data_IF_202167494051
#
_entry.id   IF_202167494051
#
_cell.length_a   1.000
_cell.length_b   1.000
_cell.length_c   1.000
_cell.angle_alpha   90.00
_cell.angle_beta   90.00
_cell.angle_gamma   90.00
#
_symmetry.space_group_name_H-M   'P 1'
#
loop_
_entity.id
_entity.type
_entity.pdbx_description
1 polymer ?
#
# COMPACT_ATOMS: atom_id res chain seq x y z
N UNK A 1 -31.95 -5.33 -7.22
CA UNK A 1 -30.39 -5.15 -7.84
C UNK A 1 -29.79 -5.45 -6.74
N UNK A 2 -28.47 -6.48 -7.07
CA UNK A 2 -27.75 -6.87 -5.48
C UNK A 2 -26.98 -5.75 -5.64
N UNK A 3 -26.47 -5.48 -4.62
CA UNK A 3 -25.64 -4.65 -3.86
C UNK A 3 -23.96 -4.84 -3.97
N UNK A 4 -23.73 -3.44 -4.21
CA UNK A 4 -22.06 -3.80 -5.39
C UNK A 4 -21.41 -4.70 -3.83
N UNK A 5 -20.52 -5.31 -4.09
CA UNK A 5 -19.30 -5.83 -3.41
C UNK A 5 -17.96 -5.07 -3.61
N UNK A 6 -17.27 -4.82 -2.09
CA UNK A 6 -16.03 -4.43 -2.49
C UNK A 6 -15.21 -5.44 -1.87
N UNK A 7 -13.84 -5.40 -1.97
CA UNK A 7 -12.42 -6.19 -1.25
C UNK A 7 -12.02 -4.84 -0.95
N UNK A 8 -11.27 -4.81 0.02
CA UNK A 8 -10.04 -3.83 0.66
C UNK A 8 -8.99 -4.50 1.12
N UNK A 9 -8.12 -4.17 -0.09
CA UNK A 9 -6.67 -5.24 -0.22
C UNK A 9 -5.73 -4.49 0.93
N UNK A 10 -4.71 -4.81 1.39
CA UNK A 10 -3.94 -4.33 2.05
C UNK A 10 -2.66 -4.79 1.18
N UNK A 11 -2.04 -4.02 0.93
CA UNK A 11 -0.76 -4.26 0.62
C UNK A 11 0.42 -3.89 1.43
N UNK A 12 1.82 -4.57 0.74
CA UNK A 12 2.82 -3.74 1.23
C UNK A 12 3.32 -2.98 0.00
N UNK A 13 4.33 -2.19 0.35
CA UNK A 13 5.30 -1.43 -0.46
C UNK A 13 6.49 -2.26 -1.45
N UNK A 14 6.48 -2.43 -2.72
CA UNK A 14 7.15 -3.05 -3.90
C UNK A 14 8.28 -2.17 -4.01
N UNK A 15 8.17 -1.18 -4.67
CA UNK A 15 9.24 -0.37 -4.65
C UNK A 15 10.20 0.49 -3.36
N UNK A 16 10.99 0.79 -4.07
CA UNK A 16 11.81 1.48 -3.24
C UNK A 16 10.59 2.73 -2.36
N UNK A 17 10.51 2.66 -1.48
CA UNK A 17 9.68 3.79 -0.42
C UNK A 17 10.32 4.22 0.93
N UNK A 18 10.43 5.19 1.00
CA UNK A 18 10.40 5.67 2.77
C UNK A 18 9.24 4.97 3.46
N UNK A 19 8.95 4.04 4.24
CA UNK A 19 7.97 3.66 4.64
C UNK A 19 8.04 3.61 6.22
N UNK A 20 7.03 3.86 6.81
CA UNK A 20 7.02 3.94 8.53
C UNK A 20 7.41 2.46 9.15
N UNK A 21 7.01 1.11 8.40
CA UNK A 21 7.35 0.19 8.60
C UNK A 21 7.86 -0.61 7.41
N UNK A 22 9.03 -1.33 7.35
CA UNK A 22 9.39 -1.92 5.86
C UNK A 22 9.02 -3.45 5.95
N UNK A 23 8.65 -3.86 4.68
CA UNK A 23 8.68 -5.43 4.47
C UNK A 23 9.55 -5.97 3.49
N UNK A 24 10.70 -6.60 3.83
CA UNK A 24 12.06 -6.71 3.33
C UNK A 24 11.69 -8.01 2.77
N UNK A 25 11.92 -7.93 1.25
CA UNK A 25 11.99 -9.00 0.43
C UNK A 25 13.45 -9.51 -0.05
N UNK A 26 13.36 -11.06 -0.45
CA UNK A 26 14.34 -11.24 -1.31
C UNK A 26 14.06 -10.38 -2.77
N UNK A 27 15.14 -10.51 -3.71
CA UNK A 27 14.71 -9.75 -4.91
C UNK A 27 13.23 -10.32 -5.88
N UNK A 28 12.40 -9.29 -5.98
CA UNK A 28 10.87 -9.80 -5.74
C UNK A 28 10.93 -9.57 -7.67
N UNK A 29 12.16 -9.73 -8.56
CA UNK A 29 12.07 -9.74 -9.79
C UNK A 29 12.51 -10.86 -10.08
N UNK A 30 12.90 -12.17 -9.21
CA UNK A 30 13.73 -13.48 -9.17
C UNK A 30 12.33 -14.61 -10.08
N UNK A 31 12.22 -14.68 -11.10
CA UNK A 31 11.53 -16.01 -11.26
C UNK A 31 10.61 -16.61 -10.13
N UNK A 32 10.90 -17.06 -9.16
CA UNK A 32 10.49 -17.31 -8.32
C UNK A 32 9.07 -16.19 -7.67
N UNK A 33 9.56 -15.19 -7.13
CA UNK A 33 8.52 -14.11 -6.66
C UNK A 33 7.73 -13.65 -7.74
N UNK A 34 8.01 -13.78 -9.01
CA UNK A 34 7.68 -13.21 -10.20
C UNK A 34 6.22 -14.40 -10.26
N UNK A 35 6.40 -15.61 -10.01
CA UNK A 35 5.30 -16.51 -10.53
C UNK A 35 4.39 -16.33 -9.02
N UNK A 36 5.36 -16.13 -7.57
CA UNK A 36 4.12 -16.29 -6.63
C UNK A 36 3.02 -15.05 -6.74
N UNK A 37 3.46 -13.66 -7.21
CA UNK A 37 2.92 -12.63 -7.75
C UNK A 37 1.32 -12.97 -8.60
N UNK A 38 1.93 -13.58 -9.49
CA UNK A 38 1.10 -13.97 -10.69
C UNK A 38 0.03 -15.26 -9.97
N UNK A 39 0.35 -15.82 -9.08
CA UNK A 39 -0.48 -16.93 -8.18
C UNK A 39 -1.44 -16.50 -7.48
N UNK A 40 -0.78 -14.90 -6.40
CA UNK A 40 -1.27 -13.91 -5.91
C UNK A 40 -2.85 -13.40 -6.46
N UNK A 41 -2.49 -13.02 -7.98
CA UNK A 41 -3.18 -12.17 -9.05
C UNK A 41 -4.25 -12.97 -9.70
N UNK A 42 -4.42 -14.18 -9.48
CA UNK A 42 -4.79 -15.54 -10.12
C UNK A 42 -6.26 -15.77 -8.91
N UNK A 43 -5.58 -15.90 -7.42
CA UNK A 43 -6.35 -15.84 -6.41
C UNK A 43 -7.21 -14.84 -6.39
N UNK A 44 -6.88 -13.52 -6.02
CA UNK A 44 -7.84 -12.02 -6.31
C UNK A 44 -8.75 -12.37 -7.48
N UNK A 45 -7.82 -12.43 -8.76
CA UNK A 45 -9.13 -12.77 -10.18
C UNK A 45 -10.76 -13.24 -9.94
N UNK A 46 -10.69 -14.24 -8.78
CA UNK A 46 -11.83 -15.01 -8.30
C UNK A 46 -13.04 -14.47 -7.67
N UNK A 47 -12.37 -12.79 -7.28
CA UNK A 47 -13.50 -12.35 -6.80
C UNK A 47 -14.11 -11.12 -8.16
N UNK A 48 -13.45 -11.37 -8.83
CA UNK A 48 -14.48 -10.75 -10.43
C UNK A 48 -14.56 -9.15 -10.24
N UNK A 49 -13.38 -8.43 -10.28
CA UNK A 49 -13.56 -7.17 -9.78
C UNK A 49 -13.93 -6.49 -11.21
N UNK A 50 -14.71 -5.65 -10.95
CA UNK A 50 -15.59 -4.88 -12.34
C UNK A 50 -14.53 -3.40 -12.46
N UNK A 51 -13.95 -3.17 -11.41
CA UNK A 51 -12.98 -1.94 -10.94
C UNK A 51 -12.19 -2.23 -10.29
N UNK A 52 -10.50 -1.48 -10.79
CA UNK A 52 -9.34 -1.83 -10.00
C UNK A 52 -9.34 -0.51 -9.54
N UNK A 53 -9.10 0.23 -8.11
CA UNK A 53 -8.28 0.68 -7.93
C UNK A 53 -6.98 0.66 -6.93
N UNK A 54 -6.37 1.98 -6.93
CA UNK A 54 -4.81 1.95 -6.59
C UNK A 54 -4.57 3.06 -5.97
N UNK A 55 -4.12 3.16 -4.57
CA UNK A 55 -3.49 3.98 -3.57
C UNK A 55 -2.77 4.90 -4.45
N UNK A 56 -2.82 6.23 -5.27
CA UNK A 56 -2.18 6.83 -6.00
C UNK A 56 -2.83 8.53 -6.22
N UNK A 57 -2.70 9.35 -6.07
CA UNK A 57 -3.55 10.72 -6.18
C UNK A 57 -4.05 10.21 -7.83
N UNK A 58 -5.19 11.43 -7.93
CA UNK A 58 -6.36 11.54 -8.50
C UNK A 58 -5.52 12.57 -9.70
N UNK A 59 -4.65 13.33 -9.27
CA UNK A 59 -3.79 14.00 -10.10
C UNK A 59 -2.96 13.21 -11.16
N UNK A 60 -2.78 12.01 -10.80
CA UNK A 60 -1.92 10.57 -11.68
C UNK A 60 -2.63 10.25 -12.52
N UNK A 61 -3.92 10.01 -12.35
CA UNK A 61 -4.53 9.14 -13.08
C UNK A 61 -4.32 8.74 -14.35
N UNK A 62 -4.19 10.29 -15.22
CA UNK A 62 -3.35 10.32 -16.61
C UNK A 62 -2.37 8.62 -16.88
N UNK A 63 -1.69 9.62 -16.17
CA UNK A 63 -0.34 8.92 -15.94
C UNK A 63 -0.30 7.47 -15.84
N UNK A 64 -1.28 7.34 -14.87
CA UNK A 64 -1.34 5.27 -14.85
C UNK A 64 -1.84 5.03 -15.41
N UNK A 65 -2.68 5.82 -16.17
CA UNK A 65 -3.49 4.55 -17.28
C UNK A 65 -2.70 4.71 -18.64
N UNK A 66 -2.03 5.69 -18.79
CA UNK A 66 -1.07 6.21 -20.01
C UNK A 66 0.26 4.69 -19.87
N UNK A 67 0.54 4.47 -18.56
CA UNK A 67 1.81 3.08 -18.65
C UNK A 67 0.70 2.35 -18.55
N UNK A 68 -0.44 1.60 -17.67
CA UNK A 68 -0.99 0.38 -17.94
C UNK A 68 -1.78 0.37 -19.63
N UNK A 69 -2.19 1.14 -20.33
CA UNK A 69 -2.23 0.88 -21.50
C UNK A 69 -1.24 0.41 -22.52
N UNK A 70 0.81 1.48 -22.29
CA UNK A 70 1.20 0.74 -22.80
C UNK A 70 2.31 -0.77 -22.31
N UNK A 71 1.85 -1.57 -21.23
CA UNK A 71 2.09 -2.43 -20.39
C UNK A 71 1.12 -3.53 -21.39
N UNK A 72 -0.38 -3.41 -21.51
CA UNK A 72 -1.40 -3.99 -22.01
C UNK A 72 -0.82 -3.79 -24.17
N UNK A 73 -0.30 -3.39 -24.40
CA UNK A 73 0.01 -3.29 -25.69
C UNK A 73 1.23 -4.23 -25.75
N UNK A 74 2.42 -4.22 -24.69
CA UNK A 74 3.63 -4.79 -24.62
C UNK A 74 4.52 -4.14 -25.16
N UNK A 75 4.05 -2.79 -25.17
CA UNK A 75 5.27 -1.52 -24.92
C UNK A 75 6.03 -1.44 -24.34
N UNK A 76 5.92 -1.62 -22.93
CA UNK A 76 6.85 -1.71 -21.37
C UNK A 76 6.75 -2.57 -20.72
N UNK A 77 8.09 -3.46 -19.88
CA UNK A 77 7.82 -4.01 -18.70
C UNK A 77 7.44 -3.44 -17.91
N UNK A 78 7.08 -3.98 -16.49
CA UNK A 78 6.36 -3.91 -15.59
C UNK A 78 7.48 -3.18 -14.56
N UNK A 79 7.68 -1.91 -13.93
CA UNK A 79 8.45 -1.92 -12.48
C UNK A 79 7.95 -2.22 -11.30
N UNK A 80 8.92 -2.50 -10.46
CA UNK A 80 8.43 -2.92 -9.18
C UNK A 80 7.74 -1.91 -8.41
N UNK A 81 6.77 -1.90 -8.50
CA UNK A 81 5.57 -1.22 -7.84
C UNK A 81 4.80 -2.14 -7.66
N UNK A 82 3.61 -2.01 -6.79
CA UNK A 82 2.54 -2.74 -6.11
C UNK A 82 1.30 -2.79 -7.23
N UNK A 83 0.99 -1.19 -7.92
CA UNK A 83 0.16 -1.59 -8.41
C UNK A 83 0.25 -1.95 -9.91
N UNK A 84 1.57 -1.93 -10.42
CA UNK A 84 2.28 -2.27 -11.51
C UNK A 84 2.49 -4.08 -11.16
N UNK A 85 2.72 -4.71 -10.13
CA UNK A 85 2.82 -6.09 -9.98
C UNK A 85 1.47 -6.44 -10.00
N UNK A 86 0.78 -6.27 -9.28
CA UNK A 86 -0.52 -6.27 -8.84
C UNK A 86 -2.09 -5.74 -10.08
N UNK A 87 -2.17 -4.90 -10.04
CA UNK A 87 -2.98 -4.22 -10.24
C UNK A 87 -3.03 -4.03 -12.05
N UNK A 88 -1.83 -4.29 -12.84
CA UNK A 88 -1.78 -3.42 -13.82
C UNK A 88 -1.92 -5.45 -14.60
N UNK A 89 -1.26 -6.12 -14.22
CA UNK A 89 -1.79 -7.75 -14.22
C UNK A 89 -3.05 -8.04 -14.08
N UNK A 90 -3.93 -7.97 -12.93
CA UNK A 90 -5.16 -8.08 -12.83
C UNK A 90 -6.14 -7.13 -13.59
N UNK A 91 -5.98 -6.23 -14.17
CA UNK A 91 -6.45 -5.56 -14.82
C UNK A 91 -6.67 -6.09 -16.64
N UNK A 92 -5.43 -6.23 -17.30
CA UNK A 92 -5.37 -7.04 -17.97
C UNK A 92 -5.84 -8.24 -18.60
N UNK A 93 -5.51 -9.27 -17.37
CA UNK A 93 -6.05 -10.41 -16.87
C UNK A 93 -7.72 -9.87 -17.16
N UNK A 94 -8.45 -9.51 -16.73
CA UNK A 94 -9.73 -9.45 -16.81
C UNK A 94 -10.29 -8.26 -17.81
N UNK A 95 -9.29 -8.16 -18.59
CA UNK A 95 -9.96 -6.89 -20.25
C UNK A 95 -9.93 -5.93 -19.98
N UNK A 96 -10.02 -5.36 -18.12
CA UNK A 96 -9.89 -4.01 -17.97
C UNK A 96 -9.55 -2.57 -18.68
N UNK A 97 -10.37 -2.06 -19.12
CA UNK A 97 -9.61 -0.52 -20.34
C UNK A 97 -9.16 0.42 -19.67
N UNK A 98 -9.19 0.57 -17.94
CA UNK A 98 -8.55 1.22 -17.25
C UNK A 98 -8.26 1.37 -15.80
N UNK A 99 -7.23 1.12 -15.16
CA UNK A 99 -6.83 1.39 -13.89
C UNK A 99 -7.35 2.78 -12.37
N UNK A 100 -8.13 3.15 -11.53
CA UNK A 100 -8.73 3.95 -11.18
C UNK A 100 -7.64 4.71 -9.68
N UNK A 101 -7.44 5.94 -9.97
CA UNK A 101 -6.11 6.11 -8.60
C UNK A 101 -7.60 6.81 -7.52
N UNK A 102 -7.17 6.04 -6.31
CA UNK A 102 -7.64 6.83 -5.55
C UNK A 102 -7.08 6.97 -4.00
N UNK A 103 -6.66 8.63 -4.08
CA UNK A 103 -5.99 8.43 -2.71
C UNK A 103 -6.19 10.49 -2.77
N UNK A 104 -6.03 11.12 -1.49
CA UNK A 104 -6.41 12.09 -1.37
C UNK A 104 -5.34 12.61 -0.52
N UNK A 105 -4.34 13.42 -1.11
CA UNK A 105 -3.65 14.37 -0.49
C UNK A 105 -3.79 15.77 -1.04
N UNK A 106 -4.57 16.47 0.19
CA UNK A 106 -5.01 17.72 0.29
C UNK A 106 -4.17 18.75 0.90
N UNK A 107 -4.21 19.94 0.29
CA UNK A 107 -3.30 20.97 1.04
C UNK A 107 -3.67 20.65 2.36
N UNK A 108 -2.42 20.23 3.16
CA UNK A 108 -1.74 20.02 4.17
C UNK A 108 -1.82 18.51 4.74
N UNK A 109 -1.67 18.38 3.68
CA UNK A 109 -0.88 16.62 3.29
C UNK A 109 0.45 17.08 3.57
N UNK A 110 1.50 16.18 4.63
CA UNK A 110 2.81 16.46 4.54
C UNK A 110 3.12 17.88 4.91
N UNK A 111 2.29 18.48 6.17
CA UNK A 111 2.81 19.67 6.33
C UNK A 111 3.97 19.41 7.38
N UNK A 112 3.92 18.13 7.84
CA UNK A 112 5.47 17.90 8.64
C UNK A 112 5.44 16.68 8.19
N UNK A 113 6.59 16.35 7.86
CA UNK A 113 7.74 14.83 7.22
C UNK A 113 7.24 14.15 9.02
N UNK A 114 7.65 13.02 8.63
CA UNK A 114 7.25 11.66 9.57
C UNK A 114 8.87 11.56 10.51
N UNK A 115 9.42 12.33 9.72
CA UNK A 115 10.97 12.57 10.94
C UNK A 115 10.83 13.68 11.65
N UNK A 116 10.10 14.80 11.78
CA UNK A 116 9.59 15.90 12.20
C UNK A 116 9.24 15.79 13.60
N UNK A 117 7.77 14.33 13.38
CA UNK A 117 6.66 14.52 14.43
C UNK A 117 7.51 13.19 14.52
N UNK A 118 8.71 12.08 14.68
CA UNK A 118 9.67 11.44 15.55
C UNK A 118 9.71 12.23 16.34
N UNK A 119 10.80 13.36 15.88
CA UNK A 119 11.58 14.13 16.68
C UNK A 119 10.96 14.99 17.97
N UNK A 120 9.45 15.50 16.88
CA UNK A 120 8.56 16.06 18.39
C UNK A 120 7.88 14.82 19.53
N UNK A 121 7.79 13.56 18.98
CA UNK A 121 7.38 12.59 20.21
C UNK A 121 8.60 12.54 20.98
N UNK A 122 9.81 12.01 20.22
CA UNK A 122 11.27 11.80 21.50
C UNK A 122 11.48 12.97 22.42
N UNK A 123 10.81 14.32 22.28
CA UNK A 123 10.93 15.52 22.85
C UNK A 123 9.81 15.63 24.30
N UNK A 124 8.76 15.82 23.07
CA UNK A 124 7.17 15.91 24.23
C UNK A 124 6.37 15.07 24.22
N UNK A 125 6.31 13.61 23.86
CA UNK A 125 5.58 12.82 23.91
C UNK A 125 6.17 11.31 23.45
N UNK A 126 6.86 11.03 24.53
CA UNK A 126 7.35 9.56 24.46
C UNK A 126 6.66 8.40 24.58
N UNK A 127 5.92 8.51 25.09
CA UNK A 127 4.51 7.43 24.94
C UNK A 127 4.67 7.09 23.80
N UNK A 128 4.47 7.66 22.58
CA UNK A 128 4.15 7.32 21.08
C UNK A 128 5.42 6.87 20.46
N UNK A 129 6.84 6.58 21.08
CA UNK A 129 7.35 5.97 19.92
C UNK A 129 7.64 4.81 19.72
N UNK A 130 6.78 4.07 20.46
CA UNK A 130 6.30 2.34 20.26
C UNK A 130 5.25 1.96 19.44
N UNK A 131 4.76 3.49 18.90
CA UNK A 131 3.54 3.02 17.88
C UNK A 131 4.00 1.89 17.30
N UNK A 132 4.35 2.08 16.32
CA UNK A 132 4.87 0.68 15.37
C UNK A 132 6.16 -0.25 15.52
N UNK A 133 5.55 -0.83 16.57
CA UNK A 133 6.65 -1.50 17.10
C UNK A 133 5.90 -3.13 17.01
N UNK A 134 7.00 -4.12 16.28
CA UNK A 134 6.11 -5.02 15.63
C UNK A 134 5.60 -4.87 14.49
N UNK A 135 5.58 -3.96 13.64
CA UNK A 135 5.14 -3.77 12.77
C UNK A 135 6.16 -3.81 11.47
N UNK A 136 7.21 -4.27 11.83
CA UNK A 136 8.60 -4.34 10.08
C UNK A 136 8.30 -5.91 10.66
N UNK A 137 7.76 -6.19 9.10
CA UNK A 137 7.87 -7.31 8.76
C UNK A 137 8.92 -7.99 8.07
N UNK A 138 10.10 -9.22 8.28
CA UNK A 138 10.57 -9.84 7.33
C UNK A 138 10.17 -11.31 7.31
N UNK A 139 9.68 -11.25 5.81
CA UNK A 139 9.43 -12.90 5.53
C UNK A 139 10.32 -13.64 5.28
N UNK A 140 10.26 -15.15 5.51
CA UNK A 140 11.33 -15.87 5.31
C UNK A 140 11.70 -15.98 4.08
N UNK A 141 12.67 -16.01 3.23
CA UNK A 141 12.87 -16.79 1.87
C UNK A 141 11.71 -17.48 1.40
N UNK A 142 11.63 -18.79 2.33
CA UNK A 142 9.85 -19.64 2.10
C UNK A 142 9.05 -19.16 1.96
N UNK A 143 8.18 -18.09 2.49
CA UNK A 143 7.28 -17.51 2.77
C UNK A 143 6.90 -16.74 1.52
N UNK A 144 5.81 -17.48 1.07
CA UNK A 144 5.06 -16.87 -0.15
C UNK A 144 4.31 -15.31 0.11
N UNK A 145 4.70 -14.75 -1.31
CA UNK A 145 3.78 -13.47 -1.22
C UNK A 145 2.16 -13.54 -1.18
N UNK A 146 1.91 -14.82 -1.56
CA UNK A 146 0.31 -14.88 -0.83
C UNK A 146 0.05 -14.93 0.62
N UNK A 147 0.58 -15.30 1.44
CA UNK A 147 1.02 -15.61 2.85
C UNK A 147 0.88 -14.12 3.86
N UNK A 148 2.06 -13.46 2.75
CA UNK A 148 2.09 -11.88 3.50
C UNK A 148 1.21 -11.04 3.51
N UNK A 149 0.13 -11.22 1.90
CA UNK A 149 -1.19 -10.63 1.97
C UNK A 149 -1.88 -11.04 2.69
N UNK A 150 -2.04 -12.18 3.05
CA UNK A 150 -3.05 -13.01 3.73
C UNK A 150 -2.56 -12.23 5.19
N UNK A 151 -1.55 -12.33 6.13
CA UNK A 151 -1.31 -11.55 7.23
C UNK A 151 -1.64 -10.12 7.25
N UNK A 152 -1.31 -9.44 6.17
CA UNK A 152 -1.68 -7.92 6.26
C UNK A 152 -3.00 -7.63 6.01
N UNK A 153 -4.38 -8.78 5.44
CA UNK A 153 -5.20 -8.18 5.94
C UNK A 153 -6.25 -9.72 6.42
N UNK A 154 -5.44 -10.01 7.67
CA UNK A 154 -5.65 -10.69 8.91
C UNK A 154 -6.08 -9.42 10.08
N UNK A 155 -7.41 -10.08 10.75
CA UNK A 155 -8.22 -8.99 11.75
C UNK A 155 -7.21 -8.35 12.82
N UNK A 156 -6.18 -9.04 13.73
CA UNK A 156 -5.29 -8.75 14.11
C UNK A 156 -4.17 -7.67 13.92
N UNK A 157 -3.35 -8.11 12.22
CA UNK A 157 -2.69 -7.03 11.86
C UNK A 157 -3.40 -5.78 11.64
N UNK A 158 -4.63 -5.93 10.61
CA UNK A 158 -5.47 -4.56 10.35
C UNK A 158 -5.58 -4.30 11.53
N UNK A 159 -6.07 -4.84 12.96
CA UNK A 159 -6.34 -3.88 14.50
C UNK A 159 -5.54 -3.22 14.96
N UNK A 160 -4.26 -4.15 15.12
CA UNK A 160 -2.46 -3.53 15.17
C UNK A 160 -2.08 -2.31 14.74
N UNK A 161 -2.06 -2.09 12.90
CA UNK A 161 -2.25 -1.22 12.07
C UNK A 161 -2.98 0.19 12.70
N UNK A 162 -3.75 -0.36 12.57
CA UNK A 162 -4.98 0.72 12.94
C UNK A 162 -4.87 1.47 14.34
N UNK A 163 -4.94 0.92 15.41
CA UNK A 163 -4.53 1.48 16.80
C UNK A 163 -3.09 2.70 16.26
N UNK A 164 -2.02 1.79 15.75
CA UNK A 164 -0.88 2.94 15.46
C UNK A 164 -1.18 4.20 14.98
N UNK A 165 -1.87 4.00 13.28
CA UNK A 165 -2.35 5.09 13.10
C UNK A 165 -3.36 6.01 14.02
N UNK A 166 -4.48 5.59 14.19
CA UNK A 166 -5.31 6.33 15.44
C UNK A 166 -4.40 6.77 16.45
N UNK A 167 -3.01 5.98 17.01
CA UNK A 167 -2.86 7.10 17.85
C UNK A 167 -1.72 7.93 17.54
N UNK A 168 -0.99 8.00 15.91
CA UNK A 168 -0.49 8.62 15.51
C UNK A 168 -1.31 10.13 15.33
N UNK A 169 -2.31 9.45 15.17
CA UNK A 169 -3.07 11.37 14.77
C UNK A 169 -3.49 11.60 16.59
N UNK A 170 -2.81 11.30 17.49
CA UNK A 170 -3.16 11.60 18.71
C UNK A 170 -1.84 12.72 19.55
N UNK A 171 -0.96 12.37 18.47
CA UNK A 171 0.48 13.52 19.08
C UNK A 171 0.64 14.67 18.62
N UNK A 172 0.86 15.59 19.13
CA UNK A 172 0.80 17.02 19.37
C UNK A 172 -0.92 17.17 19.13
N UNK A 173 -1.52 16.88 20.21
CA UNK A 173 -3.37 17.26 20.02
C UNK A 173 -3.43 18.45 20.40
N UNK A 174 -2.33 19.15 21.62
CA UNK A 174 -2.08 20.64 22.23
C UNK A 174 -1.11 21.18 21.37
N UNK A 175 -1.07 21.09 20.33
CA UNK A 175 0.05 21.92 19.31
C UNK A 175 -0.01 21.63 18.34
N UNK A 176 -1.13 21.82 17.66
CA UNK A 176 -1.64 21.72 16.20
C UNK A 176 -1.78 20.33 15.49
N UNK A 177 -1.74 19.29 16.67
CA UNK A 177 -2.05 17.42 15.68
C UNK A 177 -1.07 17.79 14.69
N UNK A 178 0.01 17.77 15.24
CA UNK A 178 1.50 17.25 14.86
C UNK A 178 1.64 15.62 13.96
N UNK A 179 0.91 15.25 14.26
CA UNK A 179 1.23 13.39 13.85
C UNK A 179 -0.21 13.99 12.98
N UNK A 180 -1.68 14.33 12.65
CA UNK A 180 -1.96 15.07 11.97
C UNK A 180 -1.58 15.15 10.76
N UNK A 181 -0.75 16.14 10.61
CA UNK A 181 0.13 16.92 9.46
C UNK A 181 1.15 15.94 8.56
N UNK A 182 1.21 14.75 9.63
CA UNK A 182 1.79 13.92 8.17
C UNK A 182 0.51 12.89 7.57
N UNK A 183 -0.48 12.64 8.24
CA UNK A 183 -1.36 11.73 8.12
C UNK A 183 -2.51 11.70 6.92
N UNK A 184 -2.34 13.24 7.19
CA UNK A 184 -3.57 13.90 5.73
C UNK A 184 -2.66 14.00 4.87
#
# INVERSE_FOLDING_TARGET
MDKPKIMILGTFHMGSYKSLYNTDFDDLMSDKRQKEIMELVDKIKKFKPTKIAVEREYKYEDELNEKYIRYVNGETDLEMHESQQIAFRLAKSLGHKRIYAVDWMEKGASACTMGEVYEYMKKEEPQFLNLFDGLNFTPDENCAISDVYRLFNEKEFITKTHKAYVNLARVGINDGYKGMGWLI
#
